data_IF_225688678688
#
_entry.id   IF_225688678688
#
_cell.length_a   1.000
_cell.length_b   1.000
_cell.length_c   1.000
_cell.angle_alpha   90.00
_cell.angle_beta   90.00
_cell.angle_gamma   90.00
#
_symmetry.space_group_name_H-M   'P 1'
#
loop_
_entity.id
_entity.type
_entity.pdbx_description
1 polymer ?
#
# COMPACT_ATOMS: atom_id res chain seq x y z
N UNK A 1 33.24 30.28 21.33
CA UNK A 1 31.86 29.66 21.85
C UNK A 1 32.03 28.32 21.35
N UNK A 2 31.65 28.41 19.92
CA UNK A 2 31.16 26.92 19.39
C UNK A 2 32.10 25.86 19.51
N UNK A 3 33.22 26.28 19.87
CA UNK A 3 34.91 25.11 19.69
C UNK A 3 34.83 24.93 20.81
N UNK A 4 34.34 25.72 22.03
CA UNK A 4 34.04 25.18 23.82
C UNK A 4 32.90 24.70 24.17
N UNK A 5 31.45 24.57 23.73
CA UNK A 5 30.56 23.95 23.73
C UNK A 5 30.76 22.30 22.83
N UNK A 6 31.63 22.44 21.22
CA UNK A 6 31.86 20.76 21.09
C UNK A 6 32.83 20.11 22.03
N UNK A 7 33.97 20.66 22.75
CA UNK A 7 34.09 20.15 23.30
C UNK A 7 33.56 19.50 24.81
N UNK A 8 32.67 20.25 25.58
CA UNK A 8 32.24 19.98 26.80
C UNK A 8 31.29 18.19 26.82
N UNK A 9 31.96 17.32 27.46
CA UNK A 9 31.67 15.83 27.37
C UNK A 9 30.16 16.16 28.35
N UNK A 10 29.80 16.79 29.39
CA UNK A 10 28.51 16.82 29.95
C UNK A 10 27.36 16.79 29.32
N UNK A 11 27.21 17.28 28.05
CA UNK A 11 26.19 17.73 27.19
C UNK A 11 26.41 17.06 26.01
N UNK A 12 27.82 15.73 25.78
CA UNK A 12 27.58 14.82 24.39
C UNK A 12 26.33 13.46 24.45
N UNK A 13 25.35 13.83 25.54
CA UNK A 13 24.66 12.70 25.52
C UNK A 13 23.36 13.51 24.76
N UNK A 14 23.23 14.39 24.32
CA UNK A 14 22.55 15.15 23.88
C UNK A 14 22.30 15.37 22.59
N UNK A 15 23.74 15.55 22.19
CA UNK A 15 24.15 15.72 20.64
C UNK A 15 24.33 14.10 20.07
N UNK A 16 25.07 13.15 20.83
CA UNK A 16 25.24 12.16 20.00
C UNK A 16 23.35 11.72 19.97
N UNK A 17 22.45 11.84 21.12
CA UNK A 17 20.67 11.00 20.84
C UNK A 17 20.24 12.17 20.01
N UNK A 18 20.72 13.34 19.48
CA UNK A 18 20.24 14.29 18.17
C UNK A 18 20.15 13.52 16.98
N UNK A 19 21.65 12.97 17.22
CA UNK A 19 22.40 12.27 15.68
C UNK A 19 21.97 11.36 15.62
N UNK A 20 22.03 9.93 16.52
CA UNK A 20 21.32 8.81 16.71
C UNK A 20 19.65 9.26 16.05
N UNK A 21 18.93 10.34 16.63
CA UNK A 21 17.68 10.20 16.30
C UNK A 21 17.45 10.22 14.78
N UNK A 22 18.44 10.76 14.09
CA UNK A 22 18.65 10.61 12.35
C UNK A 22 18.22 9.48 11.56
N UNK A 23 18.91 8.63 11.75
CA UNK A 23 18.76 6.91 11.15
C UNK A 23 17.77 6.10 11.94
N UNK A 24 17.25 6.78 13.49
CA UNK A 24 16.32 6.05 13.54
C UNK A 24 14.96 6.67 13.03
N UNK A 25 14.72 7.74 12.86
CA UNK A 25 13.19 8.26 12.43
C UNK A 25 13.32 7.78 11.22
N UNK A 26 14.42 7.50 9.94
CA UNK A 26 14.93 7.61 9.56
C UNK A 26 14.39 5.66 8.79
N UNK A 27 14.76 5.21 9.40
CA UNK A 27 14.63 3.57 9.62
C UNK A 27 12.24 3.27 10.28
N UNK A 28 12.15 4.17 11.30
CA UNK A 28 11.01 4.52 11.42
C UNK A 28 9.83 4.77 10.19
N UNK A 29 10.26 5.86 9.44
CA UNK A 29 9.55 6.67 8.21
C UNK A 29 9.85 5.40 7.12
N UNK A 30 10.78 4.79 6.88
CA UNK A 30 10.71 3.55 5.85
C UNK A 30 9.80 2.04 5.93
N UNK A 31 9.54 2.01 7.91
CA UNK A 31 8.94 1.02 7.90
C UNK A 31 7.32 1.08 7.79
N UNK A 32 6.96 2.64 8.18
CA UNK A 32 5.76 2.96 8.18
C UNK A 32 5.58 3.20 6.82
N UNK A 33 6.30 3.49 5.71
CA UNK A 33 6.17 3.30 4.15
C UNK A 33 5.86 2.37 3.95
N UNK A 34 6.63 1.04 4.20
CA UNK A 34 6.42 -0.33 3.70
C UNK A 34 5.28 -1.06 4.36
N UNK A 35 4.89 -1.03 5.64
CA UNK A 35 3.46 -1.43 6.30
C UNK A 35 2.46 -0.95 5.56
N UNK A 36 2.21 0.24 4.72
CA UNK A 36 1.34 0.67 4.13
C UNK A 36 1.25 0.58 2.70
N UNK A 37 2.28 0.25 1.82
CA UNK A 37 2.51 -0.22 0.71
C UNK A 37 1.86 -1.90 1.24
N UNK A 38 2.45 -2.63 1.85
CA UNK A 38 1.97 -4.08 2.07
C UNK A 38 0.32 -4.34 2.52
N UNK A 39 -0.09 -3.21 3.25
CA UNK A 39 -1.47 -2.81 3.62
C UNK A 39 -2.39 -2.68 1.54
N UNK A 40 -2.25 -1.86 1.14
CA UNK A 40 -2.43 -1.70 0.01
C UNK A 40 -2.46 -2.66 -0.93
N UNK A 41 -1.16 -3.57 -1.33
CA UNK A 41 -1.33 -4.87 -2.11
C UNK A 41 -2.50 -5.76 -1.42
N UNK A 42 -2.38 -5.98 -0.35
CA UNK A 42 -3.33 -7.09 0.61
C UNK A 42 -4.98 -6.97 0.22
N UNK A 43 -5.20 -5.52 0.33
CA UNK A 43 -6.25 -4.70 -0.54
C UNK A 43 -7.12 -4.92 -1.58
N UNK A 44 -5.74 -4.74 -2.24
CA UNK A 44 -6.08 -5.05 -3.98
C UNK A 44 -6.23 -6.51 -4.36
N UNK A 45 -5.45 -7.49 -3.54
CA UNK A 45 -5.93 -8.72 -3.89
C UNK A 45 -6.80 -9.04 -3.53
N UNK A 46 -7.17 -8.32 -2.23
CA UNK A 46 -9.02 -9.32 -1.85
C UNK A 46 -9.59 -8.51 -2.67
N UNK A 47 -9.75 -7.46 -3.12
CA UNK A 47 -10.46 -6.91 -3.92
C UNK A 47 -10.49 -7.64 -5.25
N UNK A 48 -9.75 -8.25 -6.15
CA UNK A 48 -9.25 -8.86 -6.57
C UNK A 48 -10.19 -10.63 -6.32
N UNK A 49 -9.66 -11.32 -5.39
CA UNK A 49 -10.45 -12.42 -5.20
C UNK A 49 -11.87 -12.22 -5.24
N UNK A 50 -12.48 -11.29 -4.72
CA UNK A 50 -13.96 -10.81 -4.41
C UNK A 50 -14.23 -10.98 -5.67
N UNK A 51 -13.72 -10.12 -6.86
CA UNK A 51 -14.00 -9.71 -8.11
C UNK A 51 -14.53 -11.24 -8.81
N UNK A 52 -13.17 -12.08 -8.89
CA UNK A 52 -13.22 -13.06 -9.58
C UNK A 52 -14.67 -13.97 -9.08
N UNK A 53 -14.57 -14.34 -8.34
CA UNK A 53 -15.87 -15.01 -7.60
C UNK A 53 -17.31 -14.34 -7.93
N UNK A 54 -17.40 -12.88 -7.79
CA UNK A 54 -18.23 -12.43 -8.26
C UNK A 54 -18.20 -12.91 -10.21
N UNK A 55 -17.58 -12.08 -10.56
CA UNK A 55 -17.49 -12.58 -11.93
C UNK A 55 -17.74 -14.20 -12.30
N UNK A 56 -17.11 -15.32 -11.75
CA UNK A 56 -17.66 -16.41 -11.78
C UNK A 56 -19.02 -16.76 -11.49
N UNK A 57 -19.68 -16.36 -10.89
CA UNK A 57 -20.92 -16.63 -10.89
C UNK A 57 -22.03 -15.63 -11.75
N UNK A 58 -21.39 -14.92 -12.73
CA UNK A 58 -21.88 -14.64 -13.68
C UNK A 58 -21.87 -14.79 -14.97
N UNK A 59 -20.47 -15.85 -14.57
CA UNK A 59 -20.42 -16.29 -15.84
C UNK A 59 -21.44 -17.82 -16.16
N UNK A 60 -21.84 -18.36 -15.02
CA UNK A 60 -22.69 -19.49 -14.35
C UNK A 60 -23.87 -18.83 -15.14
N UNK A 61 -24.72 -17.59 -14.41
CA UNK A 61 -25.54 -16.92 -15.01
C UNK A 61 -25.80 -16.69 -16.79
N UNK A 62 -24.64 -17.10 -17.48
CA UNK A 62 -24.60 -17.14 -19.00
C UNK A 62 -24.77 -15.33 -19.32
N UNK A 63 -24.85 -15.06 -18.46
CA UNK A 63 -24.32 -13.40 -19.33
C UNK A 63 -23.19 -12.93 -20.40
N UNK A 64 -23.44 -12.49 -21.46
CA UNK A 64 -22.36 -11.91 -22.32
C UNK A 64 -21.20 -11.94 -21.79
N UNK A 65 -19.75 -12.22 -22.34
CA UNK A 65 -18.75 -11.64 -21.79
C UNK A 65 -18.08 -10.61 -21.43
N UNK A 66 -18.52 -9.96 -22.29
CA UNK A 66 -18.71 -8.22 -22.23
C UNK A 66 -19.55 -7.53 -21.23
N UNK A 67 -20.48 -7.85 -20.54
CA UNK A 67 -20.93 -7.60 -19.45
C UNK A 67 -20.38 -8.11 -18.09
N UNK A 68 -20.03 -9.42 -18.32
CA UNK A 68 -19.02 -10.01 -17.53
C UNK A 68 -17.63 -9.54 -17.27
N UNK A 69 -17.27 -9.17 -18.49
CA UNK A 69 -15.58 -7.91 -17.99
C UNK A 69 -15.82 -6.77 -17.18
N UNK A 70 -17.40 -6.33 -17.89
CA UNK A 70 -17.71 -4.66 -17.16
C UNK A 70 -18.37 -4.85 -15.70
N UNK A 71 -18.79 -6.22 -15.42
CA UNK A 71 -18.87 -6.81 -14.35
C UNK A 71 -17.46 -6.35 -13.28
N UNK A 72 -16.53 -7.55 -13.82
CA UNK A 72 -15.47 -7.70 -12.84
C UNK A 72 -15.33 -6.85 -12.90
N UNK A 73 -14.75 -5.16 -13.63
CA UNK A 73 -13.92 -4.15 -13.18
C UNK A 73 -14.72 -2.99 -12.31
N UNK A 74 -16.18 -3.08 -12.55
CA UNK A 74 -17.00 -2.45 -11.62
C UNK A 74 -17.00 -3.00 -10.32
N UNK A 75 -16.59 -4.09 -10.25
CA UNK A 75 -16.80 -4.95 -8.39
C UNK A 75 -15.07 -4.73 -8.24
N UNK A 76 -14.37 -4.74 -8.87
CA UNK A 76 -13.12 -4.77 -8.52
C UNK A 76 -12.94 -3.47 -7.97
N UNK A 77 -13.07 -2.20 -9.16
CA UNK A 77 -13.06 -0.69 -8.31
C UNK A 77 -13.77 -0.55 -7.29
N UNK A 78 -14.90 -1.30 -7.04
CA UNK A 78 -15.96 -0.73 -5.85
C UNK A 78 -15.48 -1.69 -4.82
N UNK A 79 -14.70 -2.54 -4.62
CA UNK A 79 -13.89 -2.87 -3.54
C UNK A 79 -12.65 -2.69 -3.11
N UNK A 80 -11.72 -1.54 -4.09
CA UNK A 80 -10.69 -1.19 -3.78
C UNK A 80 -11.06 0.05 -2.18
N UNK A 81 -10.47 0.09 -1.09
CA UNK A 81 -10.71 0.48 -0.08
C UNK A 81 -9.98 1.49 -0.12
N UNK A 82 -8.72 1.96 0.22
CA UNK A 82 -7.51 3.02 0.12
C UNK A 82 -6.58 2.99 -0.67
N UNK A 83 -7.05 2.44 -2.45
CA UNK A 83 -6.40 2.12 -3.36
C UNK A 83 -7.29 2.84 -4.36
N UNK A 84 -6.65 3.88 -4.92
CA UNK A 84 -7.20 4.70 -6.41
C UNK A 84 -7.27 3.59 -7.27
N UNK A 85 -8.57 3.65 -8.21
CA UNK A 85 -8.51 3.04 -9.48
C UNK A 85 -8.03 3.24 -10.30
N UNK A 86 -7.50 4.27 -10.83
CA UNK A 86 -6.15 4.81 -11.18
C UNK A 86 -4.62 4.40 -11.79
N UNK A 87 -5.08 3.70 -10.25
CA UNK A 87 -3.17 3.32 -10.12
C UNK A 87 -3.28 1.70 -10.20
N UNK A 88 -4.41 0.95 -10.75
CA UNK A 88 -4.36 -0.33 -11.13
C UNK A 88 -4.95 -0.50 -12.23
N UNK A 89 -4.47 -1.86 -13.34
CA UNK A 89 -4.56 -2.60 -14.40
C UNK A 89 -5.32 -3.70 -13.74
N UNK A 90 -7.22 -3.77 -14.38
CA UNK A 90 -7.38 -5.10 -14.28
C UNK A 90 -7.31 -5.53 -15.62
N UNK A 91 -6.35 -6.63 -15.44
CA UNK A 91 -6.86 -7.58 -17.38
C UNK A 91 -7.75 -9.22 -16.82
N UNK A 92 -8.63 -9.31 -17.49
CA UNK A 92 -9.62 -9.95 -17.70
C UNK A 92 -9.52 -10.97 -18.26
N UNK A 93 -9.26 -12.25 -18.14
CA UNK A 93 -9.14 -13.46 -19.18
C UNK A 93 -10.62 -14.35 -18.95
N UNK A 94 -11.41 -14.72 -20.16
CA UNK A 94 -12.24 -15.51 -19.79
C UNK A 94 -11.77 -17.21 -20.64
N UNK A 95 -12.52 -17.81 -20.29
CA UNK A 95 -12.02 -19.81 -20.60
C UNK A 95 -12.69 -19.77 -21.99
#
# INVERSE_FOLDING_TARGET
>A
MIRSFVHNRRGNYALIAVITMVPVMGGVALAVDYTELVRQKQETLNALDAAGVATAQQIVANVSDADAKAYAKNFFEANLSHVSPADTTLSVTLP
#
